data_IF_067594335892
#
_entry.id   IF_067594335892
#
_cell.length_a   1.000
_cell.length_b   1.000
_cell.length_c   1.000
_cell.angle_alpha   90.00
_cell.angle_beta   90.00
_cell.angle_gamma   90.00
#
_symmetry.space_group_name_H-M   'P 1'
#
loop_
_entity.id
_entity.type
_entity.pdbx_description
1 polymer ?
#
# COMPACT_ATOMS: atom_id res chain seq x y z
N UNK A 1 -10.99 -4.30 8.82
CA UNK A 1 -10.84 -3.25 8.16
C UNK A 1 -12.32 -2.21 8.21
N UNK A 2 -12.91 -2.85 7.30
CA UNK A 2 -14.47 -2.48 7.04
C UNK A 2 -15.18 -1.83 8.26
N UNK A 3 -15.03 -2.28 9.22
CA UNK A 3 -15.97 -2.11 10.43
C UNK A 3 -14.98 -0.50 11.39
N UNK A 4 -14.42 0.38 10.45
CA UNK A 4 -13.65 1.54 11.03
C UNK A 4 -12.45 0.94 11.45
N UNK A 5 -12.03 0.23 11.20
CA UNK A 5 -10.26 -0.18 11.60
C UNK A 5 -10.54 -0.79 13.00
N UNK A 6 -11.23 -1.28 13.53
CA UNK A 6 -11.82 -1.33 14.69
C UNK A 6 -10.28 -2.65 15.59
N UNK A 7 -9.61 -3.48 14.34
CA UNK A 7 -8.72 -4.62 14.19
C UNK A 7 -7.43 -4.66 14.46
N UNK A 8 -7.56 -3.63 13.45
CA UNK A 8 -6.58 -2.89 13.64
C UNK A 8 -5.79 -1.82 14.54
N UNK A 9 -6.74 -0.40 14.62
CA UNK A 9 -6.48 -0.01 16.08
C UNK A 9 -6.24 -0.76 17.16
N UNK A 10 -7.48 -2.02 17.58
CA UNK A 10 -6.75 -2.75 18.80
C UNK A 10 -5.43 -3.10 19.05
N UNK A 11 -5.19 -3.87 17.63
CA UNK A 11 -3.83 -4.13 17.36
C UNK A 11 -2.49 -3.23 18.24
N UNK A 12 -2.84 -2.51 17.13
CA UNK A 12 -1.89 -0.89 17.39
C UNK A 12 -1.65 0.06 18.90
N UNK A 13 -3.15 -0.72 19.39
CA UNK A 13 -3.34 0.38 20.56
C UNK A 13 -3.07 -0.59 21.94
N UNK A 14 -3.65 -2.00 22.16
CA UNK A 14 -3.29 -3.16 22.79
C UNK A 14 -2.33 -3.66 23.02
N UNK A 15 -2.23 -4.95 21.66
CA UNK A 15 -1.27 -5.80 21.56
C UNK A 15 -0.02 -5.17 21.40
N UNK A 16 0.48 -4.66 21.00
CA UNK A 16 1.61 -3.81 20.45
C UNK A 16 1.99 -3.26 22.54
N UNK A 17 1.47 -3.28 22.98
CA UNK A 17 2.20 -2.74 24.31
C UNK A 17 1.81 -3.91 25.53
N UNK A 18 1.66 -4.42 25.34
CA UNK A 18 1.41 -5.90 25.88
C UNK A 18 2.78 -6.63 25.96
N UNK A 19 3.58 -6.55 24.70
CA UNK A 19 4.68 -7.07 24.46
C UNK A 19 5.73 -6.83 23.91
N UNK A 20 7.00 -7.30 24.46
CA UNK A 20 8.13 -6.64 24.28
C UNK A 20 8.92 -6.50 22.77
N UNK A 21 7.92 -6.79 21.62
CA UNK A 21 8.12 -6.81 20.61
C UNK A 21 8.14 -5.68 19.58
N UNK A 22 9.81 -5.17 19.36
CA UNK A 22 9.62 -3.96 18.69
C UNK A 22 9.37 -3.94 17.33
N UNK A 23 8.50 -3.20 16.71
CA UNK A 23 8.08 -3.39 15.16
C UNK A 23 9.02 -2.08 14.48
N UNK A 24 9.38 -3.06 13.46
CA UNK A 24 10.56 -2.31 12.56
C UNK A 24 9.71 -1.47 11.75
N UNK A 25 8.48 -2.32 10.67
CA UNK A 25 8.31 -1.55 9.81
C UNK A 25 6.74 -2.39 9.48
N UNK A 26 5.56 -1.95 9.00
CA UNK A 26 4.05 -2.86 8.70
C UNK A 26 4.21 -2.52 7.22
N UNK A 27 3.83 -3.94 6.46
CA UNK A 27 3.11 -3.86 5.67
C UNK A 27 1.95 -4.34 5.10
N UNK A 28 1.08 -3.22 4.49
CA UNK A 28 -0.36 -3.34 4.68
C UNK A 28 -0.67 -3.93 3.16
N UNK A 29 -1.66 -4.43 3.02
CA UNK A 29 -1.82 -4.71 1.64
C UNK A 29 -3.37 -4.30 1.20
N UNK A 30 -3.49 -3.60 0.37
CA UNK A 30 -5.22 -2.78 0.47
C UNK A 30 -5.44 -3.16 -0.91
N UNK A 31 -6.43 -4.34 -0.93
CA UNK A 31 -6.27 -4.30 -2.81
C UNK A 31 -4.47 -4.70 -3.61
N UNK A 32 -4.27 -5.55 -3.83
CA UNK A 32 -3.42 -6.18 -4.76
C UNK A 32 -3.20 -7.14 -6.40
N UNK A 33 -4.18 -7.34 -6.60
CA UNK A 33 -4.30 -8.12 -7.51
C UNK A 33 -5.44 -7.85 -8.45
N UNK A 34 -6.24 -6.75 -8.91
CA UNK A 34 -6.69 -5.94 -9.59
C UNK A 34 -6.49 -5.20 -10.76
N UNK A 35 -5.68 -5.66 -11.68
CA UNK A 35 -5.10 -5.11 -12.91
C UNK A 35 -6.04 -4.74 -14.27
N UNK A 36 -6.15 -3.48 -14.64
CA UNK A 36 -6.88 -3.28 -15.90
C UNK A 36 -6.05 -2.71 -16.94
N UNK A 37 -5.61 -2.71 -18.09
CA UNK A 37 -4.40 -2.18 -19.17
C UNK A 37 -5.28 -1.21 -19.69
N UNK A 38 -6.41 -0.95 -20.28
CA UNK A 38 -7.46 -0.10 -21.10
C UNK A 38 -7.21 1.03 -20.84
N UNK A 39 -7.18 2.31 -21.28
CA UNK A 39 -7.21 3.75 -21.13
C UNK A 39 -8.43 3.85 -20.05
N UNK A 40 -8.40 4.85 -19.40
CA UNK A 40 -9.69 5.24 -18.31
C UNK A 40 -9.85 4.26 -17.75
N UNK A 41 -9.12 3.34 -17.25
CA UNK A 41 -9.65 2.35 -16.23
C UNK A 41 -8.99 2.68 -14.74
N UNK A 42 -8.42 3.37 -14.67
CA UNK A 42 -8.16 3.90 -13.41
C UNK A 42 -8.75 5.56 -13.40
N UNK A 43 -9.53 5.78 -12.06
CA UNK A 43 -9.91 6.79 -11.73
C UNK A 43 -8.85 7.77 -10.75
N UNK A 44 -9.41 8.69 -10.84
CA UNK A 44 -8.41 10.11 -9.75
C UNK A 44 -9.22 9.62 -8.40
N UNK A 45 -8.14 9.41 -7.68
CA UNK A 45 -8.90 9.96 -6.00
C UNK A 45 -9.35 11.56 -6.16
N UNK A 46 -10.68 12.23 -5.85
CA UNK A 46 -10.75 13.29 -5.68
C UNK A 46 -10.43 14.64 -4.68
N UNK A 47 -9.57 15.77 -4.94
CA UNK A 47 -8.97 16.54 -4.32
C UNK A 47 -7.28 16.68 -4.42
N UNK A 48 -6.82 14.96 -4.54
CA UNK A 48 -5.83 14.60 -4.43
C UNK A 48 -4.28 15.42 -5.10
N UNK A 49 -3.81 15.77 -4.80
CA UNK A 49 -2.49 17.32 -5.80
C UNK A 49 -2.03 15.81 -6.54
N UNK A 50 -2.12 15.40 -7.11
CA UNK A 50 -1.10 14.03 -7.50
C UNK A 50 -2.02 13.79 -9.06
N UNK A 51 -0.96 13.36 -10.05
CA UNK A 51 -1.42 12.67 -11.26
C UNK A 51 -0.97 11.01 -10.89
N UNK A 52 -2.18 10.54 -11.26
CA UNK A 52 -2.15 8.92 -11.93
C UNK A 52 -2.10 8.66 -13.39
N UNK A 53 -1.82 7.57 -13.94
CA UNK A 53 -2.08 7.17 -14.98
C UNK A 53 -3.48 7.24 -15.12
N UNK A 54 -4.56 7.24 -16.59
CA UNK A 54 -5.81 6.34 -16.57
C UNK A 54 -5.68 5.62 -16.74
N UNK A 55 -4.64 4.35 -16.92
CA UNK A 55 -4.31 3.15 -16.99
C UNK A 55 -4.10 2.46 -15.72
N UNK A 56 -4.81 1.41 -15.44
CA UNK A 56 -5.13 0.96 -14.02
C UNK A 56 -3.93 -0.51 -14.10
N UNK A 57 -2.92 -0.06 -14.66
CA UNK A 57 -2.28 -0.97 -15.21
C UNK A 57 -0.56 -0.85 -13.67
N UNK A 58 -0.67 -0.60 -12.76
CA UNK A 58 0.44 -0.26 -11.87
C UNK A 58 -0.10 -0.39 -10.23
N UNK A 59 0.81 -0.70 -9.69
CA UNK A 59 1.06 -0.95 -8.27
C UNK A 59 1.22 0.55 -7.27
N UNK A 60 0.11 1.15 -6.75
CA UNK A 60 0.72 2.16 -6.17
C UNK A 60 1.27 1.86 -4.21
N UNK A 61 2.28 2.82 -4.56
CA UNK A 61 2.56 2.40 -2.42
C UNK A 61 2.66 3.22 -2.15
N UNK A 62 1.81 3.88 -1.14
CA UNK A 62 1.44 4.89 0.32
C UNK A 62 1.93 4.57 1.20
N UNK A 63 3.04 6.11 1.35
CA UNK A 63 4.13 5.96 2.50
C UNK A 63 4.00 7.86 3.41
N UNK A 64 4.05 7.20 4.45
CA UNK A 64 4.15 8.78 5.34
C UNK A 64 6.04 9.39 5.51
N UNK A 65 6.22 10.08 5.89
CA UNK A 65 7.25 10.85 6.26
C UNK A 65 8.20 9.29 7.39
N UNK A 66 7.94 9.12 8.02
CA UNK A 66 8.22 8.56 8.99
C UNK A 66 8.64 6.82 8.50
N UNK A 67 8.08 6.61 6.88
CA UNK A 67 8.38 5.00 6.17
C UNK A 67 9.20 5.42 5.26
N UNK A 68 9.58 6.87 4.82
CA UNK A 68 10.69 6.95 3.65
C UNK A 68 11.40 6.40 3.46
N UNK A 69 12.79 6.19 4.50
CA UNK A 69 13.77 5.78 4.49
C UNK A 69 13.75 4.08 3.97
N UNK A 70 12.78 3.49 4.26
CA UNK A 70 12.20 2.11 4.04
C UNK A 70 12.09 2.05 2.52
N UNK A 71 10.69 2.70 2.58
CA UNK A 71 9.89 2.62 1.03
C UNK A 71 11.33 3.25 -0.10
N UNK A 72 11.70 4.22 0.31
CA UNK A 72 13.21 4.72 -0.82
C UNK A 72 14.27 3.57 -1.45
N UNK A 73 14.37 2.64 -1.33
CA UNK A 73 14.67 1.13 -2.06
C UNK A 73 13.73 0.01 -2.49
N UNK A 74 12.45 0.53 -2.42
CA UNK A 74 12.00 -0.33 -3.26
C UNK A 74 11.58 0.24 -4.67
N UNK A 75 11.96 1.34 -4.81
CA UNK A 75 12.41 1.61 -6.43
C UNK A 75 13.28 0.95 -6.92
N UNK A 76 14.33 0.52 -6.33
CA UNK A 76 15.55 -0.01 -7.17
C UNK A 76 15.37 -1.45 -6.79
N UNK A 77 14.64 -2.00 -5.78
CA UNK A 77 14.07 -3.18 -6.19
C UNK A 77 13.38 -3.36 -7.16
N UNK A 78 12.63 -2.67 -7.39
CA UNK A 78 11.50 -2.89 -8.32
C UNK A 78 11.93 -2.55 -9.43
N UNK A 79 13.26 -1.95 -9.90
CA UNK A 79 13.92 -1.72 -11.51
C UNK A 79 14.69 -3.17 -11.55
N UNK A 80 15.65 -3.43 -10.19
CA UNK A 80 16.43 -4.48 -10.59
C UNK A 80 15.49 -6.11 -10.61
N UNK A 81 14.34 -5.99 -10.28
CA UNK A 81 13.75 -7.32 -10.29
C UNK A 81 12.49 -7.34 -10.83
N UNK A 82 11.48 -6.44 -11.32
CA UNK A 82 10.13 -6.54 -11.57
C UNK A 82 10.50 -5.45 -12.97
N UNK A 83 11.23 -5.15 -13.73
CA UNK A 83 11.54 -3.62 -14.32
C UNK A 83 10.21 -3.45 -15.19
N UNK A 84 9.26 -4.53 -15.27
CA UNK A 84 8.43 -4.26 -16.60
C UNK A 84 6.92 -3.96 -15.21
N UNK A 85 7.48 -4.17 -13.73
CA UNK A 85 5.81 -4.07 -13.16
C UNK A 85 6.30 -2.72 -12.71
N UNK A 86 5.38 -1.59 -13.19
CA UNK A 86 4.33 -0.45 -12.83
C UNK A 86 4.75 0.02 -11.59
N UNK A 87 5.10 0.35 -10.82
CA UNK A 87 4.97 1.18 -9.66
C UNK A 87 5.15 2.26 -9.62
N UNK A 88 4.32 2.88 -8.29
CA UNK A 88 4.30 4.53 -7.94
C UNK A 88 4.13 4.53 -6.99
N UNK A 89 5.28 5.57 -6.71
CA UNK A 89 5.58 5.80 -4.92
C UNK A 89 4.86 7.10 -4.70
N UNK A 90 3.62 7.30 -3.65
CA UNK A 90 3.20 7.90 -3.15
C UNK A 90 3.71 8.38 -1.95
N UNK A 91 4.44 9.31 -1.57
CA UNK A 91 4.88 9.82 0.05
C UNK A 91 4.15 10.82 0.19
N UNK A 92 3.52 10.92 1.62
CA UNK A 92 2.45 11.64 2.11
C UNK A 92 3.02 12.52 2.84
N UNK A 93 3.17 13.87 3.10
CA UNK A 93 4.02 14.73 3.99
C UNK A 93 3.20 15.80 4.45
N UNK A 94 3.60 16.40 5.74
CA UNK A 94 2.94 17.25 6.45
C UNK A 94 1.47 17.94 6.54
N UNK A 95 1.09 15.70 6.99
CA UNK A 95 0.01 15.81 7.47
C UNK A 95 -1.54 15.93 6.47
N UNK A 96 -1.03 15.73 4.98
CA UNK A 96 -1.69 16.27 3.70
C UNK A 96 -2.88 14.76 4.09
N UNK A 97 -2.39 13.58 4.64
CA UNK A 97 -3.17 12.65 5.11
C UNK A 97 -4.62 13.24 5.95
N UNK A 98 -4.94 13.92 6.49
CA UNK A 98 -5.80 14.64 7.47
C UNK A 98 -6.43 15.73 6.43
N UNK A 99 -6.49 16.16 5.28
CA UNK A 99 -6.71 16.78 4.18
C UNK A 99 -7.67 15.96 3.58
N UNK A 100 -6.91 14.68 3.12
CA UNK A 100 -7.51 13.67 1.88
C UNK A 100 -7.86 12.62 2.64
N UNK A 101 -9.01 11.99 3.29
CA UNK A 101 -9.52 11.41 4.16
C UNK A 101 -9.27 9.55 3.09
N UNK A 102 -8.82 9.63 1.53
CA UNK A 102 -8.88 8.64 0.84
C UNK A 102 -7.25 7.93 1.21
N UNK A 103 -6.55 8.52 1.85
CA UNK A 103 -5.75 8.35 2.28
C UNK A 103 -5.45 7.54 3.65
N UNK A 104 -6.45 7.23 4.28
CA UNK A 104 -6.74 6.97 5.53
C UNK A 104 -7.83 5.88 5.41
N UNK A 105 -7.93 4.88 4.51
CA UNK A 105 -8.92 4.36 4.27
C UNK A 105 -8.80 2.54 4.54
N UNK A 106 -7.40 2.48 5.01
CA UNK A 106 -7.05 0.59 5.41
C UNK A 106 -6.16 0.90 6.27
N UNK A 107 -5.73 -0.04 7.31
CA UNK A 107 -5.18 -0.26 7.90
C UNK A 107 -3.78 -0.09 8.61
N UNK A 108 -3.27 0.96 7.93
CA UNK A 108 -2.11 1.18 7.84
C UNK A 108 -2.29 2.57 8.91
N UNK A 109 -3.62 3.55 8.83
CA UNK A 109 -3.83 4.34 9.45
C UNK A 109 -3.80 4.22 11.02
N UNK A 110 -4.10 3.21 12.04
CA UNK A 110 -3.82 3.48 13.10
C UNK A 110 -2.04 3.32 13.53
N UNK A 111 -1.34 2.58 12.57
CA UNK A 111 -0.16 2.55 13.06
C UNK A 111 0.73 3.76 12.77
N UNK A 112 0.21 4.47 11.66
CA UNK A 112 0.54 5.63 11.63
C UNK A 112 -0.02 6.91 12.84
N UNK A 113 -1.20 6.70 13.46
CA UNK A 113 -1.59 7.42 14.29
C UNK A 113 -0.27 7.64 15.59
N UNK A 114 -0.10 6.09 15.85
CA UNK A 114 1.24 5.71 17.02
C UNK A 114 2.71 6.30 16.55
N UNK A 115 3.04 6.73 15.06
CA UNK A 115 4.17 6.80 14.50
C UNK A 115 5.02 5.48 14.28
N UNK A 116 4.16 4.33 14.00
CA UNK A 116 5.06 3.39 13.82
C UNK A 116 4.84 3.41 12.11
N UNK A 117 6.05 2.85 11.55
CA UNK A 117 6.32 2.98 10.16
C UNK A 117 5.28 1.87 9.26
N UNK A 118 4.59 2.62 8.22
CA UNK A 118 3.44 1.45 7.76
C UNK A 118 3.62 2.25 6.46
N UNK A 119 3.49 1.22 5.61
CA UNK A 119 3.57 1.58 3.98
C UNK A 119 2.38 0.86 3.53
N UNK A 120 1.45 1.15 2.57
CA UNK A 120 0.26 0.73 2.00
C UNK A 120 0.24 -0.01 0.65
N UNK A 121 0.65 -1.00 0.25
CA UNK A 121 0.35 -1.81 -1.24
C UNK A 121 -0.98 -1.79 -1.35
N UNK A 122 -1.43 -1.03 -2.62
CA UNK A 122 -3.03 -0.76 -3.10
C UNK A 122 -2.53 -1.00 -4.81
N UNK A 123 -3.91 -1.76 -5.41
CA UNK A 123 -3.96 -1.57 -6.69
C UNK A 123 -5.19 -0.29 -6.65
N UNK A 124 -5.94 0.50 -5.57
CA UNK A 124 -6.33 2.11 -6.27
C UNK A 124 -7.79 1.08 -5.90
N UNK A 125 -8.25 0.25 -5.45
CA UNK A 125 -9.21 -0.34 -4.91
C UNK A 125 -10.70 0.18 -5.63
N UNK A 126 -11.41 0.85 -4.92
CA UNK A 126 -12.88 1.72 -5.89
C UNK A 126 -12.25 2.75 -6.97
N UNK A 127 -11.32 3.16 -6.92
CA UNK A 127 -11.15 3.93 -8.41
C UNK A 127 -10.31 3.37 -9.13
N UNK A 128 -10.38 1.57 -9.57
CA UNK A 128 -10.02 1.03 -10.13
C UNK A 128 -11.18 -0.47 -11.11
N UNK A 129 -11.38 -1.18 -9.60
CA UNK A 129 -12.07 -2.18 -9.51
C UNK A 129 -13.73 -2.07 -9.24
N UNK A 130 -14.38 -1.98 -10.60
CA UNK A 130 -15.72 -2.11 -10.68
C UNK A 130 -16.72 -2.54 -9.26
N UNK A 131 -16.42 -4.11 -8.83
CA UNK A 131 -17.01 -4.50 -8.14
C UNK A 131 -16.34 -4.52 -6.98
N UNK A 132 -15.65 -3.69 -6.20
CA UNK A 132 -15.57 -3.26 -4.88
C UNK A 132 -16.32 -3.08 -3.79
N UNK A 133 -16.65 -4.11 -2.71
CA UNK A 133 -18.07 -4.15 -1.93
C UNK A 133 -18.78 -4.97 -2.62
N UNK A 134 -18.92 -5.67 -3.65
CA UNK A 134 -19.99 -6.60 -4.30
C UNK A 134 -19.76 -7.75 -4.19
N UNK A 135 -20.62 -8.82 -4.23
CA UNK A 135 -20.70 -10.13 -4.46
C UNK A 135 -20.01 -10.85 -5.85
N UNK A 136 -19.37 -9.63 -6.50
CA UNK A 136 -18.92 -10.06 -7.56
C UNK A 136 -17.52 -9.80 -7.80
N UNK A 137 -16.57 -9.65 -6.58
CA UNK A 137 -15.37 -8.91 -6.66
C UNK A 137 -14.72 -10.96 -6.00
N UNK A 138 -14.68 -11.10 -7.50
CA UNK A 138 -14.50 -12.92 -7.31
C UNK A 138 -12.70 -12.92 -8.05
N UNK A 139 -12.14 -14.16 -7.21
CA UNK A 139 -11.08 -14.51 -7.97
C UNK A 139 -10.30 -14.82 -9.36
N UNK A 140 -11.46 -15.00 -10.18
CA UNK A 140 -11.48 -14.79 -11.25
C UNK A 140 -11.49 -13.47 -12.08
N UNK A 141 -11.76 -12.58 -11.44
CA UNK A 141 -11.63 -11.26 -11.97
C UNK A 141 -10.29 -10.49 -11.62
N UNK A 142 -9.30 -11.07 -10.52
CA UNK A 142 -8.13 -10.70 -10.40
C UNK A 142 -6.97 -11.21 -12.28
N UNK A 143 -5.90 -10.21 -11.86
CA UNK A 143 -4.83 -10.58 -12.50
C UNK A 143 -3.84 -11.22 -11.69
N UNK A 144 -3.47 -12.48 -12.04
CA UNK A 144 -2.28 -13.46 -11.47
C UNK A 144 -0.90 -12.56 -11.46
N UNK A 145 -0.40 -12.39 -12.70
CA UNK A 145 1.03 -12.03 -12.91
C UNK A 145 1.31 -11.00 -12.23
N UNK A 146 -0.05 -9.71 -12.20
CA UNK A 146 0.34 -8.78 -11.29
C UNK A 146 0.06 -8.89 -9.44
N UNK A 147 -0.35 -9.69 -9.57
CA UNK A 147 -0.95 -10.25 -8.22
C UNK A 147 0.72 -10.70 -8.09
N UNK A 148 1.52 -11.81 -8.55
CA UNK A 148 2.92 -12.30 -8.31
C UNK A 148 3.37 -11.61 -7.88
N UNK A 149 3.54 -10.22 -9.53
CA UNK A 149 5.07 -9.11 -9.20
C UNK A 149 4.73 -8.49 -8.22
N UNK A 150 3.51 -8.16 -7.50
CA UNK A 150 3.41 -7.53 -5.93
C UNK A 150 4.17 -8.68 -5.11
N UNK A 151 3.78 -9.53 -4.70
CA UNK A 151 3.96 -10.42 -3.96
C UNK A 151 5.85 -10.74 -3.89
N UNK A 152 6.10 -11.01 -5.54
CA UNK A 152 7.47 -11.07 -5.40
C UNK A 152 8.37 -9.69 -4.95
N UNK A 153 7.83 -8.57 -5.40
CA UNK A 153 8.43 -7.32 -4.69
C UNK A 153 8.22 -7.28 -3.17
N UNK A 154 6.94 -7.56 -2.52
CA UNK A 154 6.99 -7.50 -1.44
C UNK A 154 8.22 -8.35 -0.56
N UNK A 155 8.64 -9.57 -1.10
CA UNK A 155 9.14 -10.80 -0.49
C UNK A 155 10.66 -10.17 -0.75
N UNK A 156 10.69 -10.00 -1.57
CA UNK A 156 12.14 -8.94 -2.17
C UNK A 156 12.67 -7.83 -1.13
N UNK A 157 11.44 -6.78 -0.50
CA UNK A 157 11.88 -5.61 0.03
C UNK A 157 11.95 -6.28 1.24
N UNK A 158 11.18 -6.98 1.76
CA UNK A 158 11.33 -8.17 2.93
C UNK A 158 13.06 -8.23 3.57
N UNK A 159 13.14 -8.95 2.23
CA UNK A 159 14.52 -9.82 2.58
C UNK A 159 15.99 -8.44 2.19
N UNK A 160 15.57 -7.59 1.98
CA UNK A 160 16.36 -6.28 1.71
C UNK A 160 16.37 -5.33 2.77
N UNK A 161 15.28 -5.41 3.58
CA UNK A 161 15.05 -4.50 4.68
C UNK A 161 15.56 -5.80 5.64
N UNK A 162 15.68 -6.67 6.03
CA UNK A 162 16.08 -7.71 7.12
C UNK A 162 17.32 -8.08 6.96
N UNK A 163 18.13 -7.90 6.03
CA UNK A 163 19.49 -8.29 5.21
C UNK A 163 20.17 -6.78 5.66
N UNK A 164 19.68 -5.78 6.01
CA UNK A 164 20.45 -4.43 5.99
C UNK A 164 20.71 -4.61 7.78
N UNK A 165 22.10 -4.23 8.03
CA UNK A 165 22.98 -3.93 8.71
C UNK A 165 22.19 -2.67 9.15
N UNK A 166 22.05 -2.13 10.45
CA UNK A 166 21.91 -1.06 11.13
C UNK A 166 23.71 -0.32 10.88
N UNK A 167 23.75 0.77 9.98
CA UNK A 167 24.73 1.46 9.87
C UNK A 167 25.12 2.53 11.23
#
# INVERSE_FOLDING_TARGET
EEDGLLGSQDFADNFLSERDHQIKFVHILEMIGYCKHEAGSQMMPEGLPIKLSDIGDFLAIISNRDSNSVVSKLSKIAHSYVPDFHVKILKVYLGLEKLFPHLLRSDHSPFWAKRLPAMMWTDTSEFRNPNYHSAFDLPETLDYEFLINTCKLLVLHCLYFVNEQPE
#
